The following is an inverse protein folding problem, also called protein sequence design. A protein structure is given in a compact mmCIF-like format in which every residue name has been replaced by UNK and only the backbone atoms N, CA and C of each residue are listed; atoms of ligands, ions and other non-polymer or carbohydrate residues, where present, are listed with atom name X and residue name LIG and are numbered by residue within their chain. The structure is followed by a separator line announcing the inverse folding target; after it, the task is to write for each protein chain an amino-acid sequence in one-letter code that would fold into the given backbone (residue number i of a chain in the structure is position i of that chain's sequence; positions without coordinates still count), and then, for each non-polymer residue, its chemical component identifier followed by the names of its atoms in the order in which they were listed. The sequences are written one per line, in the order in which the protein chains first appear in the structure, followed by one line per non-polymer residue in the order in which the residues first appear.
data_IF_778639212700
#
_entry.id   IF_778639212700
#
_cell.length_a   1.000
_cell.length_b   1.000
_cell.length_c   1.000
_cell.angle_alpha   90.00
_cell.angle_beta   90.00
_cell.angle_gamma   90.00
#
_symmetry.space_group_name_H-M   'P 1'
#
loop_
_entity.id
_entity.type
_entity.pdbx_description
1 polymer ?
#
# COMPACT_ATOMS: atom_id res chain seq x y z
N UNK A 1 18.05 -25.86 9.78
CA UNK A 1 17.83 -24.18 9.22
C UNK A 1 17.98 -24.71 7.90
N UNK A 2 17.03 -24.12 7.02
CA UNK A 2 17.21 -23.81 5.59
C UNK A 2 17.46 -22.68 5.40
N UNK A 3 18.90 -23.01 4.85
CA UNK A 3 19.45 -21.32 4.25
C UNK A 3 18.64 -20.50 2.98
N UNK A 4 17.96 -21.15 2.66
CA UNK A 4 16.82 -19.74 2.09
C UNK A 4 15.71 -19.40 2.84
N UNK A 5 15.62 -20.14 3.75
CA UNK A 5 14.51 -19.31 4.68
C UNK A 5 15.02 -17.72 5.43
N UNK A 6 14.98 -16.71 5.88
CA UNK A 6 15.20 -15.83 6.58
C UNK A 6 15.56 -16.74 7.91
N UNK A 7 16.58 -16.28 8.81
CA UNK A 7 16.82 -16.78 10.11
C UNK A 7 15.56 -16.35 11.20
N UNK A 8 14.61 -15.23 11.36
CA UNK A 8 13.06 -14.92 11.58
C UNK A 8 12.83 -15.89 11.22
N UNK A 9 12.98 -16.08 10.32
CA UNK A 9 11.55 -17.27 9.68
C UNK A 9 11.41 -18.23 10.10
N UNK A 10 12.80 -18.90 10.32
CA UNK A 10 13.25 -20.47 10.92
C UNK A 10 13.02 -20.27 12.33
N UNK A 11 13.21 -19.63 12.58
CA UNK A 11 13.15 -19.86 14.24
C UNK A 11 11.53 -19.10 14.74
N UNK A 12 10.67 -18.48 13.74
CA UNK A 12 9.23 -18.70 14.09
C UNK A 12 8.43 -19.70 13.53
N UNK A 13 9.29 -20.97 12.75
CA UNK A 13 8.56 -22.03 12.57
C UNK A 13 8.89 -22.98 13.54
N UNK A 14 10.14 -22.82 13.84
CA UNK A 14 10.73 -23.74 15.13
C UNK A 14 9.80 -23.31 16.91
N UNK A 15 9.26 -21.94 16.71
CA UNK A 15 8.64 -21.50 18.15
C UNK A 15 7.08 -22.24 18.03
N UNK A 16 7.03 -22.64 19.18
CA UNK A 16 5.75 -23.25 19.31
C UNK A 16 4.58 -21.93 19.27
N UNK A 17 3.26 -22.33 18.71
CA UNK A 17 2.43 -21.32 18.63
C UNK A 17 2.23 -20.16 19.61
N UNK A 18 1.47 -20.90 20.83
CA UNK A 18 1.41 -19.95 22.15
C UNK A 18 2.89 -18.81 22.78
N UNK A 19 4.16 -19.45 22.65
CA UNK A 19 4.76 -18.84 22.98
C UNK A 19 5.75 -17.62 21.50
N UNK A 20 5.37 -17.97 20.10
CA UNK A 20 5.22 -17.24 19.12
C UNK A 20 4.55 -16.20 19.57
N UNK A 21 3.33 -15.93 19.93
CA UNK A 21 2.04 -14.88 20.34
C UNK A 21 2.67 -14.09 20.83
N UNK A 22 3.02 -14.25 21.83
CA UNK A 22 3.68 -13.54 23.34
C UNK A 22 5.01 -12.62 22.48
N UNK A 23 5.22 -12.77 21.33
CA UNK A 23 6.88 -11.95 20.76
C UNK A 23 5.72 -11.33 19.52
N UNK A 24 5.53 -10.15 19.35
CA UNK A 24 5.12 -9.93 17.99
C UNK A 24 5.40 -9.74 16.77
N UNK A 25 6.85 -9.60 16.83
CA UNK A 25 7.90 -9.76 15.54
C UNK A 25 8.21 -11.53 14.89
N UNK A 26 7.97 -12.53 15.98
CA UNK A 26 7.39 -13.44 15.42
C UNK A 26 6.31 -14.24 14.42
N UNK A 27 5.41 -13.52 14.95
CA UNK A 27 4.38 -13.69 14.83
C UNK A 27 3.52 -13.07 13.83
N UNK A 28 4.11 -12.13 13.08
CA UNK A 28 3.97 -11.04 11.79
C UNK A 28 4.15 -11.75 10.62
N UNK A 29 2.58 -12.02 9.93
CA UNK A 29 2.43 -12.83 8.69
C UNK A 29 2.04 -14.11 8.77
N UNK A 30 1.63 -14.55 10.01
CA UNK A 30 0.97 -15.65 10.52
C UNK A 30 -0.70 -15.47 10.82
N UNK A 31 -1.49 -16.14 9.91
CA UNK A 31 -2.99 -15.90 10.03
C UNK A 31 -3.37 -16.89 10.63
N UNK A 32 -3.53 -17.03 12.38
CA UNK A 32 -4.13 -18.41 12.68
C UNK A 32 -5.24 -18.89 12.30
N UNK A 33 -6.22 -18.48 11.85
CA UNK A 33 -7.18 -18.61 11.43
C UNK A 33 -7.36 -19.24 10.11
N UNK A 34 -6.73 -19.27 8.81
CA UNK A 34 -6.03 -19.80 8.55
C UNK A 34 -4.98 -21.30 8.01
N UNK A 35 -4.20 -21.03 9.13
CA UNK A 35 -2.76 -21.58 9.67
C UNK A 35 -2.08 -21.51 8.39
N UNK A 36 -1.92 -20.01 7.84
CA UNK A 36 -0.81 -19.86 6.70
C UNK A 36 -0.06 -18.94 7.19
N UNK A 37 0.85 -18.67 6.56
CA UNK A 37 2.05 -17.29 6.82
C UNK A 37 1.45 -16.52 5.14
N UNK A 38 2.30 -15.52 5.31
CA UNK A 38 2.02 -14.73 4.03
C UNK A 38 3.76 -14.55 4.40
N UNK A 39 4.53 -14.78 3.30
CA UNK A 39 5.84 -14.33 3.12
C UNK A 39 6.09 -13.81 1.73
N UNK A 40 7.14 -13.39 1.93
CA UNK A 40 7.82 -12.47 0.62
C UNK A 40 8.76 -13.40 0.12
N UNK A 41 8.53 -13.53 -1.46
CA UNK A 41 10.16 -14.69 -1.77
C UNK A 41 10.57 -13.75 -3.06
N UNK A 42 12.05 -13.59 -3.28
CA UNK A 42 12.68 -13.70 -4.55
C UNK A 42 12.35 -14.82 -5.14
N UNK A 43 12.30 -15.01 -6.31
CA UNK A 43 12.14 -16.09 -7.31
C UNK A 43 13.12 -15.31 -9.16
N UNK A 44 12.92 -17.00 -9.71
CA UNK A 44 13.13 -16.48 -10.67
C UNK A 44 12.33 -17.54 -11.73
N UNK A 45 12.09 -17.52 -12.93
CA UNK A 45 11.15 -18.39 -13.71
C UNK A 45 9.78 -18.55 -13.70
N UNK A 46 9.07 -19.36 -13.41
CA UNK A 46 7.39 -19.62 -13.19
C UNK A 46 6.99 -20.01 -11.60
N UNK A 47 6.35 -20.21 -10.65
CA UNK A 47 5.78 -19.89 -9.58
C UNK A 47 4.20 -21.13 -10.07
N UNK A 48 3.89 -21.79 -11.20
CA UNK A 48 2.68 -22.24 -11.49
C UNK A 48 2.82 -23.40 -10.30
N UNK A 49 3.85 -24.12 -10.31
CA UNK A 49 4.20 -25.24 -9.52
C UNK A 49 3.47 -25.03 -7.98
N UNK A 50 3.44 -23.87 -7.44
CA UNK A 50 3.45 -23.54 -6.36
C UNK A 50 1.86 -23.39 -6.21
N UNK A 51 1.22 -22.56 -7.48
CA UNK A 51 -0.32 -22.29 -7.76
C UNK A 51 -1.32 -23.79 -7.62
N UNK A 52 -0.76 -24.64 -8.16
CA UNK A 52 -0.86 -25.98 -8.30
C UNK A 52 -1.37 -26.94 -6.98
N UNK A 53 0.03 -26.38 -6.01
CA UNK A 53 -0.64 -26.81 -4.53
C UNK A 53 -0.98 -25.87 -3.67
N UNK A 54 -2.64 -25.10 -4.18
CA UNK A 54 -3.39 -24.35 -3.63
C UNK A 54 -2.59 -22.83 -2.80
N UNK A 55 -0.94 -22.78 -3.31
CA UNK A 55 -0.47 -21.56 -2.68
C UNK A 55 -0.61 -20.72 -3.46
N UNK A 56 -1.26 -18.96 -2.42
CA UNK A 56 -1.54 -18.18 -3.38
C UNK A 56 -0.56 -17.40 -3.76
N UNK A 57 -0.27 -16.66 -4.84
CA UNK A 57 0.83 -16.31 -5.59
C UNK A 57 0.77 -14.75 -6.07
N UNK A 58 0.84 -14.14 -5.47
CA UNK A 58 1.02 -12.45 -5.90
C UNK A 58 2.34 -12.07 -6.72
N UNK A 59 2.04 -11.89 -7.84
CA UNK A 59 3.45 -11.69 -8.26
C UNK A 59 3.80 -10.29 -8.04
N UNK A 60 5.12 -9.51 -8.02
CA UNK A 60 5.54 -8.07 -8.13
C UNK A 60 6.35 -7.72 -9.15
N UNK A 61 7.13 -6.78 -8.72
CA UNK A 61 8.18 -6.60 -10.26
C UNK A 61 8.99 -7.14 -9.68
N UNK A 62 10.28 -7.34 -10.63
CA UNK A 62 11.63 -7.61 -10.36
C UNK A 62 11.77 -8.67 -10.14
N UNK A 63 10.92 -10.24 -10.24
CA UNK A 63 11.17 -11.32 -9.52
C UNK A 63 10.70 -11.53 -8.17
N UNK A 64 9.85 -10.30 -7.50
CA UNK A 64 9.36 -10.64 -6.49
C UNK A 64 7.84 -11.09 -6.31
N UNK A 65 7.50 -11.99 -5.23
CA UNK A 65 6.43 -12.31 -5.00
C UNK A 65 6.05 -12.51 -3.47
N UNK A 66 4.52 -12.36 -3.29
CA UNK A 66 4.15 -12.36 -2.02
C UNK A 66 3.43 -13.74 -2.06
N UNK A 67 3.11 -14.63 -1.50
CA UNK A 67 3.10 -15.83 -0.90
C UNK A 67 1.95 -16.04 0.48
N UNK A 68 0.84 -16.75 0.43
CA UNK A 68 -0.20 -17.09 0.94
C UNK A 68 0.24 -18.49 1.38
N UNK A 69 0.83 -18.94 2.41
CA UNK A 69 1.18 -20.38 2.19
C UNK A 69 0.86 -20.96 3.21
N UNK A 70 0.13 -22.44 3.18
CA UNK A 70 -0.48 -23.12 4.56
C UNK A 70 0.81 -23.45 5.34
N UNK A 71 0.75 -23.45 6.70
CA UNK A 71 2.03 -23.67 7.59
C UNK A 71 2.58 -25.03 7.23
N UNK A 72 2.07 -25.99 6.88
CA UNK A 72 2.00 -27.28 6.61
C UNK A 72 3.54 -27.50 4.62
N UNK A 73 2.89 -26.16 4.10
CA UNK A 73 3.56 -26.08 2.88
C UNK A 73 4.46 -25.19 2.97
N UNK A 74 5.40 -24.58 3.95
CA UNK A 74 6.66 -23.90 4.13
C UNK A 74 7.60 -24.31 3.55
N UNK A 75 7.60 -25.54 3.87
CA UNK A 75 9.15 -26.59 3.49
C UNK A 75 9.25 -26.43 2.01
N UNK A 76 8.08 -27.02 1.22
CA UNK A 76 8.27 -26.97 -0.15
C UNK A 76 8.21 -26.32 -0.82
N UNK A 77 7.72 -24.69 -0.33
CA UNK A 77 8.04 -23.49 -0.91
C UNK A 77 9.79 -23.14 -1.08
N UNK A 78 10.87 -23.39 0.03
CA UNK A 78 11.84 -23.68 0.39
C UNK A 78 12.51 -24.35 -0.46
N UNK A 79 12.28 -25.69 -0.74
CA UNK A 79 12.63 -26.87 -2.10
C UNK A 79 12.33 -26.36 -3.07
N UNK A 80 11.11 -25.34 -3.60
CA UNK A 80 11.18 -25.00 -5.11
C UNK A 80 12.66 -24.64 -5.55
N UNK A 81 12.92 -25.26 -6.63
CA UNK A 81 14.09 -24.33 -7.21
C UNK A 81 14.10 -23.00 -8.05
N UNK A 82 13.06 -22.75 -8.12
CA UNK A 82 12.81 -21.28 -8.38
C UNK A 82 12.72 -20.36 -7.25
N UNK A 83 12.68 -20.62 -6.51
CA UNK A 83 12.57 -19.36 -5.04
C UNK A 83 14.26 -19.37 -4.56
N UNK A 84 14.71 -18.40 -4.57
CA UNK A 84 15.47 -17.76 -4.25
C UNK A 84 16.27 -17.52 -2.86
N UNK A 85 14.79 -16.79 -2.28
CA UNK A 85 14.92 -16.44 -0.87
C UNK A 85 13.47 -16.20 -0.27
N UNK A 86 13.58 -16.59 1.06
CA UNK A 86 11.90 -16.41 1.60
C UNK A 86 12.34 -15.49 2.86
N UNK A 87 11.74 -14.81 3.25
CA UNK A 87 11.36 -13.72 4.12
C UNK A 87 10.09 -13.69 5.06
N UNK A 88 9.74 -13.12 6.25
CA UNK A 88 8.11 -12.87 6.46
C UNK A 88 7.99 -11.32 6.70
N UNK A 89 7.31 -11.16 6.81
CA UNK A 89 6.63 -9.79 6.60
C UNK A 89 7.49 -9.35 7.85
N UNK A 90 7.79 -7.54 8.14
CA UNK A 90 7.93 -6.94 8.97
C UNK A 90 7.40 -5.67 9.16
N UNK A 91 7.13 -5.09 10.91
CA UNK A 91 6.18 -4.40 11.18
C UNK A 91 6.90 -3.05 10.55
N UNK A 92 6.15 -1.69 10.30
CA UNK A 92 7.05 -0.20 10.27
C UNK A 92 5.74 0.04 10.98
N UNK A 93 6.90 1.83 11.69
CA UNK A 93 5.55 2.69 12.46
C UNK A 93 5.66 3.76 11.23
N UNK A 94 4.80 4.78 11.32
CA UNK A 94 5.10 5.95 11.23
C UNK A 94 6.20 6.96 11.55
N UNK A 95 6.79 8.17 11.03
CA UNK A 95 7.81 8.82 11.49
C UNK A 95 6.94 9.89 11.89
N UNK A 96 7.01 10.48 13.27
CA UNK A 96 6.43 11.64 13.27
C UNK A 96 7.62 12.62 12.67
N UNK A 97 6.38 13.47 12.15
CA UNK A 97 7.22 14.73 11.52
C UNK A 97 7.79 15.85 12.36
N UNK A 98 9.29 16.36 12.27
CA UNK A 98 9.65 17.29 13.20
C UNK A 98 9.18 18.87 12.19
N UNK A 99 8.17 19.25 12.15
CA UNK A 99 7.85 20.66 11.13
C UNK A 99 8.88 21.69 10.91
N UNK A 100 10.04 21.46 11.69
CA UNK A 100 11.16 22.84 11.64
C UNK A 100 11.85 22.24 10.66
N UNK A 101 11.91 21.02 10.01
CA UNK A 101 12.61 20.74 8.42
C UNK A 101 13.34 21.78 7.85
N UNK A 102 14.90 21.91 8.33
CA UNK A 102 15.26 22.87 7.08
C UNK A 102 15.70 22.40 5.64
N UNK A 103 14.79 22.34 5.14
CA UNK A 103 13.96 21.86 3.77
C UNK A 103 14.84 23.45 2.69
N UNK A 104 15.98 23.41 1.72
CA UNK A 104 16.14 24.52 0.99
C UNK A 104 15.08 24.37 -0.48
N UNK A 105 13.90 24.30 0.13
CA UNK A 105 12.98 24.26 -1.40
C UNK A 105 12.24 25.96 -1.64
N UNK A 106 12.48 27.08 -1.48
CA UNK A 106 12.38 28.16 -2.09
C UNK A 106 13.37 28.42 -2.82
N UNK A 107 14.55 28.58 -2.85
CA UNK A 107 15.43 28.69 -4.29
C UNK A 107 15.25 27.76 -5.45
N UNK A 108 14.59 26.75 -5.23
CA UNK A 108 14.14 25.50 -6.33
C UNK A 108 12.68 26.50 -7.07
N UNK A 109 11.81 26.63 -6.17
CA UNK A 109 10.56 27.16 -6.63
C UNK A 109 10.67 28.66 -7.01
N UNK A 110 11.60 29.49 -6.88
CA UNK A 110 12.11 30.55 -7.41
C UNK A 110 12.58 31.18 -8.38
N UNK A 111 13.41 29.66 -8.73
CA UNK A 111 14.12 30.05 -10.62
C UNK A 111 13.32 30.34 -11.70
N UNK A 112 13.86 30.59 -12.95
CA UNK A 112 13.31 29.98 -13.82
C UNK A 112 14.14 29.13 -14.51
N UNK A 113 13.14 27.99 -14.67
CA UNK A 113 11.89 27.64 -15.35
C UNK A 113 11.56 27.10 -13.26
N UNK A 114 10.26 27.64 -13.21
CA UNK A 114 9.69 27.25 -11.50
C UNK A 114 9.45 25.86 -11.95
N UNK A 115 10.00 24.78 -11.13
CA UNK A 115 9.66 23.66 -10.61
C UNK A 115 9.05 23.57 -9.68
N UNK A 116 7.96 23.39 -10.27
CA UNK A 116 6.38 23.11 -8.98
C UNK A 116 5.35 21.49 -9.13
N UNK A 117 6.45 20.85 -9.87
CA UNK A 117 5.92 19.37 -9.98
C UNK A 117 5.38 19.08 -10.98
N UNK A 118 4.64 20.57 -11.81
CA UNK A 118 3.87 20.03 -12.91
C UNK A 118 4.43 18.57 -14.00
N UNK A 119 3.47 18.30 -14.63
CA UNK A 119 3.65 16.51 -15.35
C UNK A 119 4.39 15.90 -14.73
N UNK A 120 4.60 15.58 -13.24
CA UNK A 120 5.24 14.40 -12.29
C UNK A 120 3.92 14.00 -11.15
N UNK A 121 4.13 12.58 -11.01
CA UNK A 121 3.49 12.06 -9.97
C UNK A 121 4.19 11.73 -8.99
N UNK A 122 3.43 12.23 -8.03
CA UNK A 122 3.99 11.73 -6.56
C UNK A 122 3.00 10.80 -5.58
N UNK A 123 3.87 9.83 -5.75
CA UNK A 123 3.17 8.65 -4.80
C UNK A 123 3.02 8.70 -3.26
N UNK A 124 2.08 9.00 -2.24
CA UNK A 124 1.90 8.99 -1.40
C UNK A 124 1.74 7.70 -0.70
N UNK A 125 2.43 7.25 0.63
CA UNK A 125 2.19 5.63 0.45
C UNK A 125 2.58 5.92 2.12
N UNK A 126 1.06 5.91 3.11
CA UNK A 126 0.80 6.22 4.18
C UNK A 126 -0.22 5.89 4.87
N UNK A 127 -0.75 6.39 6.02
CA UNK A 127 -1.93 6.39 6.51
C UNK A 127 -3.11 6.59 5.89
N UNK A 128 -3.16 7.30 4.65
CA UNK A 128 -4.34 7.54 4.03
C UNK A 128 -3.94 8.95 3.88
N UNK A 129 -5.36 9.44 3.41
CA UNK A 129 -5.19 10.93 2.97
C UNK A 129 -6.80 11.80 3.22
N UNK A 130 -7.16 12.86 3.83
CA UNK A 130 -8.25 13.47 3.28
C UNK A 130 -8.17 13.80 2.28
N UNK A 131 -9.27 13.41 1.80
CA UNK A 131 -9.04 13.32 0.18
C UNK A 131 -9.79 14.14 -0.52
N UNK A 132 -11.21 15.03 0.30
CA UNK A 132 -11.60 16.20 -0.26
C UNK A 132 -11.17 17.43 0.55
N UNK A 133 -9.99 17.37 1.21
CA UNK A 133 -9.46 18.76 1.34
C UNK A 133 -9.19 19.94 -0.26
N UNK A 134 -9.15 21.27 0.10
CA UNK A 134 -8.74 22.19 -0.86
C UNK A 134 -8.06 22.02 -1.79
N UNK A 135 -6.28 21.56 -0.57
CA UNK A 135 -5.37 21.77 -0.97
C UNK A 135 -5.10 20.77 -1.57
N UNK A 136 -5.56 19.82 -2.22
CA UNK A 136 -5.38 18.24 -3.19
C UNK A 136 -6.20 18.62 -4.01
N UNK A 137 -6.65 19.93 -4.44
CA UNK A 137 -7.56 20.09 -5.47
C UNK A 137 -6.46 21.26 -6.74
N UNK A 138 -7.27 20.83 -8.08
CA UNK A 138 -6.81 21.86 -8.97
C UNK A 138 -7.47 23.38 -9.14
N UNK A 139 -7.03 24.38 -9.52
CA UNK A 139 -7.58 25.64 -9.81
C UNK A 139 -9.38 25.86 -9.90
N UNK A 140 -9.45 24.95 -10.82
CA UNK A 140 -11.27 24.57 -11.30
C UNK A 140 -11.75 23.57 -10.62
N UNK A 141 -11.55 23.50 -8.88
CA UNK A 141 -12.26 22.34 -7.91
C UNK A 141 -11.89 21.10 -8.44
N UNK A 142 -11.33 20.55 -9.14
CA UNK A 142 -11.32 18.96 -9.79
C UNK A 142 -9.99 18.43 -8.69
N UNK A 143 -10.15 17.55 -8.34
CA UNK A 143 -8.82 16.45 -7.55
C UNK A 143 -7.65 16.63 -8.94
N UNK A 144 -6.74 16.52 -7.47
CA UNK A 144 -5.63 16.34 -8.25
C UNK A 144 -4.95 14.68 -7.90
N UNK A 145 -5.86 14.12 -7.57
CA UNK A 145 -5.60 12.40 -7.06
C UNK A 145 -6.09 11.71 -7.84
N UNK A 146 -5.04 11.16 -9.19
CA UNK A 146 -5.58 10.77 -10.35
C UNK A 146 -5.73 8.94 -9.67
N UNK A 147 -5.65 8.44 -8.62
CA UNK A 147 -5.66 7.55 -8.06
C UNK A 147 -5.77 7.13 -6.38
N UNK A 148 -6.28 6.57 -5.59
CA UNK A 148 -6.67 6.22 -4.51
C UNK A 148 -6.76 4.67 -4.02
N UNK A 149 -5.75 4.64 -3.48
CA UNK A 149 -5.99 2.92 -3.26
C UNK A 149 -6.35 2.21 -1.82
N UNK A 150 -7.28 2.06 -0.76
CA UNK A 150 -6.86 1.91 0.48
C UNK A 150 -7.22 0.37 0.35
N UNK A 151 -6.03 0.19 0.99
CA UNK A 151 -5.72 -0.97 1.34
C UNK A 151 -6.28 -2.11 2.02
N UNK A 152 -7.34 -1.55 3.09
CA UNK A 152 -7.74 -1.37 4.53
C UNK A 152 -9.23 -2.10 4.09
N UNK A 153 -9.63 -1.50 3.21
CA UNK A 153 -11.07 -1.06 2.44
C UNK A 153 -11.81 -2.89 1.64
N UNK A 154 -11.77 -3.69 2.11
CA UNK A 154 -12.23 -5.29 1.04
C UNK A 154 -13.54 -4.69 0.06
N UNK A 155 -12.82 -5.04 -0.98
CA UNK A 155 -13.80 -5.30 -2.07
C UNK A 155 -14.49 -6.50 -2.75
N UNK A 156 -15.29 -6.83 -1.91
CA UNK A 156 -16.37 -8.05 -1.89
C UNK A 156 -16.98 -8.23 -3.25
N UNK A 157 -16.74 -8.60 -4.52
CA UNK A 157 -17.62 -8.81 -5.69
C UNK A 157 -18.77 -9.49 -5.75
N UNK A 158 -18.54 -10.56 -4.70
CA UNK A 158 -19.69 -11.73 -4.75
C UNK A 158 -20.59 -11.51 -3.74
N UNK A 159 -21.21 -10.96 -3.06
CA UNK A 159 -22.46 -11.03 -2.59
C UNK A 159 -23.28 -9.76 -2.13
N UNK A 160 -23.79 -9.61 -2.31
CA UNK A 160 -24.97 -8.11 -1.96
C UNK A 160 -25.55 -8.83 -0.48
N UNK A 161 -25.82 -8.54 0.39
CA UNK A 161 -26.32 -8.99 2.08
C UNK A 161 -24.89 -9.51 2.82
N UNK A 162 -23.81 -10.00 2.49
CA UNK A 162 -22.48 -10.67 3.56
C UNK A 162 -22.44 -9.68 4.38
N UNK A 163 -22.14 -8.49 4.10
CA UNK A 163 -21.23 -7.55 4.84
C UNK A 163 -22.46 -7.47 5.93
N UNK A 164 -23.97 -7.60 6.07
CA UNK A 164 -24.90 -7.27 6.90
C UNK A 164 -24.47 -9.27 8.28
N UNK A 165 -24.20 -10.15 7.43
CA UNK A 165 -24.67 -11.19 8.56
C UNK A 165 -22.63 -11.06 8.83
N UNK A 166 -21.63 -10.83 8.93
CA UNK A 166 -20.81 -10.47 9.45
C UNK A 166 -20.76 -9.53 11.17
N UNK A 167 -21.18 -8.42 10.84
CA UNK A 167 -21.70 -7.41 11.56
C UNK A 167 -22.52 -8.15 12.58
N UNK A 168 -23.76 -9.05 12.41
CA UNK A 168 -24.89 -9.54 13.16
C UNK A 168 -23.79 -10.79 14.12
N UNK A 169 -22.60 -11.37 13.52
CA UNK A 169 -21.73 -12.02 14.43
C UNK A 169 -20.58 -11.15 15.40
N UNK A 170 -20.29 -10.13 14.85
CA UNK A 170 -19.47 -9.17 15.53
C UNK A 170 -19.91 -8.26 17.09
N UNK A 171 -21.03 -8.08 16.63
CA UNK A 171 -22.40 -7.43 17.96
C UNK A 171 -22.54 -8.49 18.63
N UNK A 172 -22.62 -9.89 17.97
CA UNK A 172 -23.35 -10.94 19.10
C UNK A 172 -21.84 -10.90 19.97
N UNK A 173 -20.55 -10.70 19.41
CA UNK A 173 -19.30 -11.02 20.22
C UNK A 173 -18.82 -10.12 21.42
N UNK A 174 -19.31 -9.10 21.23
CA UNK A 174 -18.84 -7.94 21.70
C UNK A 174 -20.05 -6.72 22.24
N UNK A 175 -20.89 -6.87 23.45
CA UNK A 175 -21.86 -6.12 23.59
C UNK A 175 -21.63 -4.66 24.64
N UNK A 176 -19.84 -4.79 24.67
CA UNK A 176 -19.54 -3.67 25.59
C UNK A 176 -19.03 -2.43 24.86
N UNK A 177 -18.77 -2.07 23.07
CA UNK A 177 -18.51 -1.22 22.88
C UNK A 177 -19.64 0.13 22.65
N UNK A 178 -18.99 1.70 23.28
CA UNK A 178 -19.48 2.85 23.23
C UNK A 178 -20.58 2.93 21.66
N UNK A 179 -22.04 3.33 22.05
CA UNK A 179 -22.68 3.73 21.12
C UNK A 179 -22.01 5.36 20.20
N UNK A 180 -20.99 5.32 20.45
CA UNK A 180 -20.80 6.81 19.34
C UNK A 180 -19.96 6.42 18.34
N UNK A 181 -19.32 4.91 17.86
CA UNK A 181 -18.73 4.76 16.82
C UNK A 181 -19.68 4.53 15.76
N UNK A 182 -19.95 5.85 15.04
CA UNK A 182 -21.11 5.36 14.11
C UNK A 182 -20.35 5.08 13.10
N UNK A 183 -20.27 3.39 12.76
CA UNK A 183 -20.11 2.59 11.93
C UNK A 183 -21.08 3.12 10.38
N UNK A 184 -20.16 3.36 9.35
CA UNK A 184 -20.95 3.72 8.51
C UNK A 184 -22.32 2.69 7.85
N UNK A 185 -23.45 3.25 7.73
CA UNK A 185 -24.50 2.27 7.51
C UNK A 185 -24.47 1.89 6.49
N UNK A 186 -25.02 0.72 6.24
CA UNK A 186 -25.04 -0.32 4.76
C UNK A 186 -24.49 0.64 3.77
N UNK A 187 -23.10 0.29 2.87
CA UNK A 187 -22.86 1.11 1.53
C UNK A 187 -23.81 -0.26 0.46
N UNK A 188 -24.72 -0.36 0.39
CA UNK A 188 -25.70 -0.70 -1.00
C UNK A 188 -24.00 -0.52 -1.79
N UNK A 189 -24.28 -1.73 -3.13
CA UNK A 189 -23.31 -1.48 -4.34
C UNK A 189 -23.31 -0.09 -4.48
N UNK A 190 -22.11 0.78 -4.64
CA UNK A 190 -22.42 2.43 -5.16
C UNK A 190 -21.70 2.58 -6.24
N UNK A 191 -21.76 1.33 -7.01
CA UNK A 191 -21.04 1.44 -8.80
C UNK A 191 -19.55 2.30 -8.51
N UNK A 192 -18.92 2.62 -6.79
CA UNK A 192 -17.66 3.33 -6.81
C UNK A 192 -16.75 2.38 -6.24
N UNK A 193 -15.32 2.36 -6.93
CA UNK A 193 -14.09 1.52 -6.50
C UNK A 193 -13.95 0.79 -7.24
N UNK A 194 -12.89 -0.33 -7.15
CA UNK A 194 -12.76 -1.51 -7.53
C UNK A 194 -11.71 -2.05 -6.65
N UNK A 195 -11.20 -3.71 -6.78
CA UNK A 195 -10.32 -3.95 -6.74
C UNK A 195 -8.92 -3.88 -7.57
N UNK A 196 -7.66 -3.17 -7.28
CA UNK A 196 -7.33 -2.96 -8.26
C UNK A 196 -6.46 -4.28 -8.94
N UNK A 197 -6.41 -4.05 -9.92
CA UNK A 197 -5.98 -5.24 -10.95
C UNK A 197 -3.83 -5.80 -10.78
N UNK A 198 -4.49 -7.07 -10.24
CA UNK A 198 -3.64 -8.21 -10.06
C UNK A 198 -2.85 -7.88 -8.53
N UNK A 199 -3.75 -7.43 -7.34
CA UNK A 199 -3.81 -7.26 -6.18
C UNK A 199 -4.70 -7.30 -5.25
N UNK A 200 -5.19 -8.74 -4.85
CA UNK A 200 -6.09 -9.47 -3.72
C UNK A 200 -6.85 -8.64 -2.93
N UNK A 201 -6.15 -7.08 -2.42
CA UNK A 201 -6.58 -6.77 -1.24
C UNK A 201 -7.04 -5.15 -1.49
N UNK A 202 -7.61 -4.25 -0.79
CA UNK A 202 -7.95 -3.52 -1.24
C UNK A 202 -9.43 -2.71 -1.84
N UNK A 203 -9.64 -1.63 -1.94
CA UNK A 203 -10.38 -0.53 -2.90
C UNK A 203 -9.34 0.57 -3.71
N UNK A 204 -9.34 0.59 -4.87
CA UNK A 204 -9.25 1.81 -5.45
C UNK A 204 -10.04 2.79 -5.96
N UNK A 205 -10.27 4.46 -6.21
CA UNK A 205 -10.58 5.44 -6.31
C UNK A 205 -10.32 5.64 -7.83
N UNK A 206 -10.79 6.33 -8.66
CA UNK A 206 -10.21 6.72 -9.93
C UNK A 206 -10.74 8.50 -9.60
N UNK A 207 -9.55 9.27 -10.33
CA UNK A 207 -9.80 10.50 -10.49
C UNK A 207 -11.71 11.24 -10.99
N UNK A 208 -11.63 10.30 -11.56
CA UNK A 208 -13.38 10.92 -12.40
C UNK A 208 -14.15 10.22 -11.17
N UNK A 209 -14.48 8.99 -9.76
CA UNK A 209 -15.08 9.12 -9.23
C UNK A 209 -14.81 9.77 -7.93
N UNK A 210 -13.80 10.26 -7.46
CA UNK A 210 -13.38 11.34 -6.73
C UNK A 210 -14.06 12.57 -7.10
N UNK A 211 -13.74 13.00 -8.16
CA UNK A 211 -14.37 14.41 -8.66
C UNK A 211 -16.07 14.51 -9.04
N UNK A 212 -16.60 13.17 -9.11
CA UNK A 212 -17.93 12.96 -8.87
C UNK A 212 -18.69 13.07 -7.25
N UNK A 213 -17.76 12.15 -6.60
CA UNK A 213 -17.98 12.27 -4.82
C UNK A 213 -18.14 13.60 -4.56
N UNK A 214 -16.97 14.67 -5.23
CA UNK A 214 -16.62 15.78 -4.41
C UNK A 214 -17.93 17.05 -5.01
N UNK A 215 -18.75 16.51 -5.65
CA UNK A 215 -19.57 17.38 -6.34
C UNK A 215 -21.07 16.80 -5.21
N UNK A 216 -20.92 15.78 -4.34
CA UNK A 216 -22.09 15.55 -3.46
C UNK A 216 -21.60 16.18 -2.27
N UNK A 217 -22.85 15.92 -1.49
CA UNK A 217 -22.65 16.54 0.11
C UNK A 217 -21.71 16.17 0.76
N UNK A 218 -21.05 16.66 2.00
CA UNK A 218 -20.09 15.40 2.71
C UNK A 218 -20.61 14.51 3.48
N UNK A 219 -21.48 14.14 3.18
CA UNK A 219 -21.93 12.65 4.26
C UNK A 219 -22.35 12.07 2.84
N UNK A 220 -22.18 12.33 1.66
CA UNK A 220 -22.18 11.41 0.81
C UNK A 220 -20.91 11.01 0.43
N UNK A 221 -20.19 12.06 -0.04
CA UNK A 221 -19.04 11.76 -0.27
C UNK A 221 -18.32 10.59 0.23
N UNK A 222 -18.63 10.37 1.80
CA UNK A 222 -17.93 9.52 2.69
C UNK A 222 -18.66 8.05 2.35
N UNK A 223 -19.91 8.37 1.83
CA UNK A 223 -20.69 6.72 1.84
C UNK A 223 -20.00 6.17 0.33
N UNK A 224 -19.66 7.36 -0.47
CA UNK A 224 -19.11 7.03 -2.12
C UNK A 224 -17.70 6.55 -2.03
N UNK A 225 -16.99 6.93 -1.04
CA UNK A 225 -15.50 7.02 -0.69
C UNK A 225 -15.30 7.20 0.56
N UNK A 226 -15.06 6.04 0.94
CA UNK A 226 -15.17 5.61 3.04
C UNK A 226 -14.05 5.58 3.21
N UNK A 227 -12.44 5.83 1.95
CA UNK A 227 -11.31 5.92 2.25
C UNK A 227 -10.80 7.19 3.92
N UNK A 228 -10.68 7.12 4.94
CA UNK A 228 -10.44 7.94 5.38
C UNK A 228 -9.15 8.28 5.78
N UNK A 229 -8.25 9.20 6.25
CA UNK A 229 -7.11 9.14 7.11
C UNK A 229 -6.87 9.57 8.62
N UNK A 230 -7.54 7.83 9.66
CA UNK A 230 -7.64 8.54 11.07
C UNK A 230 -6.48 9.16 11.79
N UNK A 231 -5.35 8.83 11.36
CA UNK A 231 -4.27 9.04 11.95
C UNK A 231 -3.63 10.99 11.71
N UNK A 232 -4.23 11.06 10.24
CA UNK A 232 -3.31 12.66 9.64
C UNK A 232 -2.30 12.35 9.52
N UNK A 233 -1.61 11.46 9.47
CA UNK A 233 -0.11 11.82 9.05
C UNK A 233 0.19 11.37 7.80
N UNK A 234 -0.32 10.35 7.19
CA UNK A 234 -0.25 10.78 5.42
C UNK A 234 -1.05 12.21 4.85
N UNK A 235 -1.98 12.75 5.23
CA UNK A 235 -2.90 13.87 5.08
C UNK A 235 -1.57 15.18 5.36
N UNK A 236 -0.95 15.30 6.62
CA UNK A 236 0.42 16.00 6.65
C UNK A 236 1.06 15.98 5.69
N UNK A 237 1.61 14.44 5.60
CA UNK A 237 2.68 14.43 4.33
C UNK A 237 2.95 14.93 3.09
N UNK A 238 1.16 14.41 2.73
CA UNK A 238 0.90 14.85 1.29
C UNK A 238 0.72 16.34 1.17
N UNK A 239 0.39 17.07 2.17
CA UNK A 239 0.30 18.44 2.37
C UNK A 239 1.70 18.83 2.34
N UNK A 240 2.41 18.88 3.12
CA UNK A 240 3.77 19.23 2.86
C UNK A 240 4.60 18.84 1.86
N UNK A 241 4.42 17.80 1.05
CA UNK A 241 5.22 17.62 -0.43
C UNK A 241 4.16 18.31 -1.61
N UNK A 242 2.88 18.01 -1.50
CA UNK A 242 2.42 18.87 -2.86
C UNK A 242 1.17 19.65 -2.55
N UNK A 243 0.63 20.34 -0.97
CA UNK A 243 -0.44 21.03 -0.59
C UNK A 243 -0.46 22.25 -1.55
N UNK A 244 -1.86 22.92 -1.57
CA UNK A 244 -1.54 24.28 -1.98
C UNK A 244 -2.81 24.85 -1.50
N UNK A 245 -3.20 25.82 -0.68
CA UNK A 245 -3.85 26.54 -0.51
C UNK A 245 -4.31 27.97 -1.38
N UNK A 246 -5.61 27.84 -1.43
CA UNK A 246 -6.41 28.60 -2.44
C UNK A 246 -5.70 30.23 -2.39
N UNK A 247 -5.29 30.72 -1.37
CA UNK A 247 -5.29 32.24 -0.98
C UNK A 247 -3.25 32.01 -1.58
N UNK A 248 -2.78 31.20 -1.33
CA UNK A 248 -1.39 30.85 -1.97
C UNK A 248 -0.26 31.34 -0.77
N UNK A 249 -1.16 31.24 0.60
CA UNK A 249 -0.29 31.48 1.98
C UNK A 249 0.68 30.08 2.11
N UNK A 250 0.11 28.92 2.07
CA UNK A 250 0.72 27.32 1.90
C UNK A 250 0.89 27.29 0.83
N UNK A 251 1.99 26.45 0.19
CA UNK A 251 2.34 25.52 -0.91
C UNK A 251 3.37 24.77 -0.14
N UNK A 252 3.20 23.61 -0.68
CA UNK A 252 4.06 22.12 -0.55
C UNK A 252 5.45 22.58 -1.22
N UNK A 253 6.02 21.38 -1.28
CA UNK A 253 7.17 21.07 -2.44
C UNK A 253 6.98 21.28 -3.82
N UNK A 254 6.32 20.71 -4.14
CA UNK A 254 5.67 19.84 -5.76
C UNK A 254 4.02 20.35 -5.84
N UNK A 255 3.68 21.59 -5.77
CA UNK A 255 1.66 22.10 -5.52
C UNK A 255 0.90 21.71 -6.71
N UNK A 256 1.63 21.45 -8.51
CA UNK A 256 1.11 21.17 -9.55
C UNK A 256 1.38 19.80 -9.48
N UNK A 257 2.29 18.93 -8.82
CA UNK A 257 2.21 17.84 -8.74
C UNK A 257 0.89 16.61 -9.23
N UNK A 258 0.74 15.50 -9.85
CA UNK A 258 -0.45 14.76 -9.53
C UNK A 258 -0.46 13.85 -8.26
N UNK A 259 -1.24 13.46 -8.05
CA UNK A 259 -1.32 12.42 -6.52
C UNK A 259 -1.71 10.99 -6.71
N UNK A 260 -0.85 10.04 -6.42
CA UNK A 260 -1.70 8.79 -6.35
C UNK A 260 -1.07 8.04 -5.00
N UNK A 261 -2.24 7.85 -4.01
CA UNK A 261 -2.50 7.81 -2.78
C UNK A 261 -2.53 6.28 -2.76
N UNK A 262 -1.42 5.64 -1.61
CA UNK A 262 -1.64 4.53 -1.28
C UNK A 262 -2.02 4.36 0.02
N UNK A 263 -3.09 3.83 0.76
CA UNK A 263 -3.25 3.73 2.34
C UNK A 263 -3.05 2.52 2.92
N UNK A 264 -1.78 2.67 3.39
CA UNK A 264 -1.32 1.00 3.68
C UNK A 264 -2.38 0.64 5.00
N UNK A 265 -2.61 -0.50 4.77
CA UNK A 265 -3.02 -1.80 5.85
C UNK A 265 -3.74 -2.91 5.27
N UNK A 266 -4.10 -4.03 6.12
CA UNK A 266 -4.84 -5.17 5.42
C UNK A 266 -6.06 -4.90 5.85
N UNK A 267 -7.34 -5.26 5.37
CA UNK A 267 -8.76 -5.62 5.29
C UNK A 267 -9.16 -6.20 6.85
N UNK A 268 -9.67 -5.22 7.46
CA UNK A 268 -10.15 -5.36 8.86
C UNK A 268 -9.03 -6.27 10.10
N UNK A 269 -8.04 -5.35 9.65
CA UNK A 269 -6.47 -5.66 10.86
C UNK A 269 -6.71 -4.35 11.19
N UNK A 270 -6.57 -3.98 12.69
CA UNK A 270 -5.87 -2.85 13.42
C UNK A 270 -4.23 -2.83 13.38
N UNK A 271 -3.28 -2.26 12.79
CA UNK A 271 -2.20 -2.05 12.79
C UNK A 271 -0.97 -1.33 11.87
N UNK A 272 0.08 -1.40 12.62
CA UNK A 272 1.28 -1.11 11.41
C UNK A 272 1.37 -1.70 10.34
N UNK A 273 1.58 -0.69 9.11
CA UNK A 273 2.03 -1.35 7.86
C UNK A 273 3.03 -2.20 7.99
N UNK A 274 2.85 -3.25 6.85
CA UNK A 274 4.28 -4.53 7.11
C UNK A 274 5.08 -3.98 5.07
N UNK A 275 5.63 -4.96 5.69
CA UNK A 275 7.05 -5.06 4.22
C UNK A 275 5.65 -5.28 3.19
N UNK A 276 5.04 -6.16 3.13
CA UNK A 276 4.20 -6.47 2.03
C UNK A 276 3.19 -5.46 1.63
N UNK A 277 2.86 -4.84 2.53
CA UNK A 277 1.67 -3.88 2.13
C UNK A 277 2.78 -2.62 1.27
N UNK A 278 4.02 -2.26 1.59
CA UNK A 278 4.83 -1.26 0.73
C UNK A 278 5.23 -2.00 -0.27
N UNK A 279 5.70 -3.02 -0.47
CA UNK A 279 5.97 -3.81 -1.69
C UNK A 279 4.65 -3.78 -2.67
N UNK A 280 3.24 -3.98 -2.34
CA UNK A 280 2.33 -3.74 -2.95
C UNK A 280 2.23 -2.77 -3.38
N UNK A 281 1.98 -1.14 -2.44
CA UNK A 281 1.82 -0.17 -2.78
C UNK A 281 3.12 0.48 -3.85
N UNK A 282 4.43 0.05 -3.51
CA UNK A 282 5.66 0.92 -4.62
C UNK A 282 4.57 -0.38 -6.38
N UNK A 283 5.09 -1.61 -6.18
CA UNK A 283 4.33 -1.94 -7.37
C UNK A 283 3.00 -0.96 -7.83
N UNK A 284 2.21 -1.10 -7.18
CA UNK A 284 0.75 -0.19 -7.95
C UNK A 284 1.46 1.04 -8.21
N UNK A 285 2.26 1.64 -7.63
CA UNK A 285 2.62 3.30 -8.30
C UNK A 285 3.14 2.89 -9.18
N UNK A 286 4.64 2.63 -9.45
CA UNK A 286 4.77 2.20 -10.50
C UNK A 286 3.98 1.83 -11.89
N UNK A 287 3.20 0.56 -11.76
CA UNK A 287 2.20 0.62 -12.78
C UNK A 287 1.34 1.20 -13.42
N UNK A 288 0.74 2.06 -12.44
CA UNK A 288 0.34 3.22 -11.90
C UNK A 288 0.46 4.42 -13.21
N UNK A 289 2.29 5.00 -12.32
CA UNK A 289 2.98 5.32 -13.44
C UNK A 289 3.35 5.51 -15.23
N UNK A 290 3.41 4.05 -15.38
CA UNK A 290 3.58 3.63 -16.51
C UNK A 290 2.71 3.72 -17.18
N UNK A 291 1.15 3.85 -16.84
CA UNK A 291 -0.24 3.68 -17.59
C UNK A 291 0.01 4.99 -17.90
N UNK A 292 0.08 6.28 -17.23
CA UNK A 292 -0.38 7.32 -17.10
C UNK A 292 1.04 8.10 -18.60
N UNK A 293 2.15 6.97 -18.63
CA UNK A 293 3.34 7.63 -19.18
C UNK A 293 4.05 8.67 -17.90
N UNK A 294 3.84 8.88 -17.33
CA UNK A 294 4.59 10.07 -16.47
C UNK A 294 5.83 9.66 -15.59
N UNK A 295 6.41 10.53 -14.98
CA UNK A 295 7.91 10.14 -13.78
C UNK A 295 7.09 10.55 -12.68
N UNK A 296 7.51 9.40 -11.81
CA UNK A 296 6.95 9.15 -10.77
C UNK A 296 8.31 9.48 -9.73
N UNK A 297 7.64 10.31 -8.29
CA UNK A 297 8.08 10.37 -6.94
C UNK A 297 7.65 9.31 -6.26
N UNK A 298 8.11 8.71 -5.37
CA UNK A 298 7.66 8.05 -4.34
C UNK A 298 8.00 8.36 -2.64
N UNK A 299 7.10 8.82 -1.86
CA UNK A 299 7.08 9.52 -0.60
C UNK A 299 6.57 8.14 0.23
N UNK A 300 7.50 7.79 1.47
CA UNK A 300 7.63 6.33 2.09
C UNK A 300 7.88 7.14 3.32
N UNK A 301 7.08 7.91 4.39
CA UNK A 301 7.15 9.01 5.62
C UNK A 301 7.08 7.61 7.02
N UNK A 302 7.93 6.02 6.54
CA UNK A 302 7.79 5.34 7.90
C UNK A 302 8.76 4.75 8.01
N UNK A 303 9.34 4.43 8.81
CA UNK A 303 10.38 3.36 9.40
C UNK A 303 10.18 1.73 10.13
N UNK A 304 11.11 1.64 10.32
CA UNK A 304 11.50 0.35 11.84
C UNK A 304 13.27 0.71 11.67
N UNK A 305 13.74 -0.08 12.87
CA UNK A 305 15.14 0.12 13.42
C UNK A 305 15.41 -1.40 13.34
N UNK A 306 14.63 -2.44 12.42
CA UNK A 306 15.15 -3.74 12.38
C UNK A 306 16.08 -3.89 11.20
N UNK A 307 16.69 -4.95 10.93
CA UNK A 307 18.04 -5.15 10.02
C UNK A 307 19.32 -4.82 10.19
N UNK A 308 20.64 -4.89 9.08
CA UNK A 308 21.29 -4.30 8.99
C UNK A 308 21.64 -3.00 8.62
N UNK A 309 20.82 -2.69 8.02
CA UNK A 309 20.88 -1.13 7.53
C UNK A 309 21.48 -1.22 6.78
N UNK A 310 22.27 -2.05 5.82
CA UNK A 310 23.98 -1.96 5.13
C UNK A 310 23.05 -2.32 3.47
N UNK A 311 21.52 -1.96 2.86
CA UNK A 311 21.35 -2.14 1.95
C UNK A 311 20.95 -3.86 1.18
N UNK A 312 21.02 -4.92 2.08
CA UNK A 312 21.23 -6.39 2.14
C UNK A 312 19.84 -6.73 2.55
N UNK A 313 18.58 -5.65 3.12
CA UNK A 313 16.88 -6.74 3.42
C UNK A 313 16.68 -6.65 1.71
N UNK A 314 15.40 -7.82 1.96
CA UNK A 314 14.88 -7.89 1.06
C UNK A 314 13.88 -7.06 -0.10
N UNK A 315 13.38 -5.94 1.43
CA UNK A 315 12.91 -4.73 0.89
C UNK A 315 13.50 -3.35 0.37
N UNK A 316 14.92 -3.63 1.03
CA UNK A 316 16.06 -2.39 0.71
C UNK A 316 16.58 -2.68 -1.31
N UNK A 317 16.47 -4.39 -1.25
CA UNK A 317 16.90 -4.78 -2.81
C UNK A 317 15.50 -4.23 -3.55
N UNK A 318 14.33 -4.59 -3.53
CA UNK A 318 13.25 -3.95 -4.04
C UNK A 318 13.26 -2.92 -4.43
N UNK A 319 13.30 -2.17 -3.24
CA UNK A 319 13.27 -0.70 -3.77
C UNK A 319 14.66 0.19 -4.70
N UNK A 320 15.75 -0.74 -4.61
CA UNK A 320 16.73 -0.40 -5.19
C UNK A 320 16.48 -1.09 -6.91
N UNK A 321 16.07 -1.90 -6.81
CA UNK A 321 15.15 -2.88 -8.16
C UNK A 321 14.31 -1.98 -8.91
N UNK A 322 13.37 -1.57 -7.94
CA UNK A 322 12.17 -0.39 -8.21
C UNK A 322 12.67 1.13 -8.70
N UNK A 323 13.52 1.23 -8.36
CA UNK A 323 14.25 2.69 -8.69
C UNK A 323 14.98 2.69 -9.78
N UNK A 324 16.05 1.44 -10.32
CA UNK A 324 15.92 1.11 -11.75
C UNK A 324 15.46 1.11 -12.60
N UNK A 325 14.35 0.33 -12.55
CA UNK A 325 12.76 -0.16 -14.02
C UNK A 325 12.46 1.26 -14.12
N UNK A 326 12.14 2.32 -13.14
CA UNK A 326 12.09 3.45 -13.11
C UNK A 326 12.87 4.19 -13.73
N UNK A 327 14.05 4.16 -14.03
CA UNK A 327 14.59 5.02 -15.05
C UNK A 327 15.29 4.36 -16.38
N UNK A 328 15.15 3.12 -16.87
CA UNK A 328 15.12 2.27 -17.97
C UNK A 328 14.05 2.48 -18.63
N UNK A 329 12.89 2.44 -17.76
CA UNK A 329 11.43 2.91 -18.72
C UNK A 329 11.82 4.50 -19.10
N UNK A 330 12.53 5.25 -18.93
CA UNK A 330 12.83 6.29 -19.34
C UNK A 330 13.82 6.44 -20.54
N UNK A 331 14.92 5.70 -20.61
CA UNK A 331 15.47 6.05 -21.41
C UNK A 331 15.46 4.91 -22.83
N UNK A 332 14.56 3.49 -22.96
CA UNK A 332 14.31 2.72 -24.05
C UNK A 332 13.05 2.05 -23.78
N UNK A 333 12.25 1.81 -24.76
CA UNK A 333 11.63 0.83 -24.53
C UNK A 333 12.00 -0.56 -24.19
N UNK A 334 10.90 -0.79 -23.10
CA UNK A 334 11.01 -1.97 -21.79
C UNK A 334 11.33 -2.94 -22.51
N UNK A 335 12.37 -3.55 -22.11
CA UNK A 335 12.16 -5.36 -22.30
C UNK A 335 11.68 -6.13 -22.35
N UNK A 336 11.03 -6.99 -23.35
CA UNK A 336 10.03 -7.34 -23.59
C UNK A 336 9.93 -8.35 -22.10
N UNK A 337 10.30 -8.97 -21.43
CA UNK A 337 10.35 -9.84 -20.83
C UNK A 337 9.99 -9.20 -19.15
N UNK A 338 9.81 -8.11 -18.81
CA UNK A 338 9.29 -7.28 -17.69
C UNK A 338 7.95 -6.97 -17.34
N UNK A 339 6.58 -7.47 -18.05
CA UNK A 339 5.65 -7.62 -18.20
C UNK A 339 5.71 -8.75 -18.08
N UNK A 340 4.56 -9.79 -17.03
CA UNK A 340 3.58 -10.02 -17.20
C UNK A 340 2.46 -9.56 -18.29
N UNK A 341 2.29 -10.26 -19.60
CA UNK A 341 1.51 -10.03 -20.15
C UNK A 341 -0.21 -9.57 -19.33
N UNK A 342 -0.62 -7.82 -19.75
CA UNK A 342 -2.06 -7.75 -19.22
C UNK A 342 -2.87 -8.86 -20.12
#
# INVERSE_FOLDING_TARGET
MDQKLENILNLALETPEEERKQTESLNVGYSAESRSWELIVKYHGSLDGLREQNIVVEELIAGYAILTVPETLVDTVSETPEIEYVEKPKRFYYQQTDPDGASCFPPVTRRTPFLNGRGVLLAVLDSGITWDLEVFRKADGSTRIRYLWDQTIPWDQTIPGKQAASREQETLRNPTLPQNQIAPEETGDTGYGRTPDGFPIGTEYTEEEIDEALHSSVLERYRLIPSRDLTGHGTAVAGIAAGRSADGLYTGAAPEAELIIVKLGLPREEGFPRTTEIMRGVTYALRKARQLNMPLVINLSFGNSYGSHDGSSLLERFLDNASEIGRTAATKEPPEDILPAI
#
